data_IF_436725157284
#
_entry.id   IF_436725157284
#
_cell.length_a   1.000
_cell.length_b   1.000
_cell.length_c   1.000
_cell.angle_alpha   90.00
_cell.angle_beta   90.00
_cell.angle_gamma   90.00
#
_symmetry.space_group_name_H-M   'P 1'
#
loop_
_entity.id
_entity.type
_entity.pdbx_description
1 polymer ?
#
# COMPACT_ATOMS: atom_id res chain seq x y z
N UNK A 1 18.35 -11.99 28.36
CA UNK A 1 18.35 -10.85 27.32
C UNK A 1 18.43 -12.30 25.80
N UNK A 2 18.11 -12.44 25.56
CA UNK A 2 17.23 -14.03 24.51
C UNK A 2 17.32 -13.17 22.97
N UNK A 3 18.66 -13.19 22.08
CA UNK A 3 18.52 -12.73 20.89
C UNK A 3 18.08 -13.85 20.40
N UNK A 4 16.10 -13.40 20.32
CA UNK A 4 15.09 -14.26 19.50
C UNK A 4 15.69 -14.56 17.74
N UNK A 5 16.43 -15.61 17.43
CA UNK A 5 16.75 -16.42 15.88
C UNK A 5 15.91 -15.83 15.10
N UNK A 6 15.60 -14.34 14.62
CA UNK A 6 14.63 -13.56 13.41
C UNK A 6 14.83 -14.62 12.19
N UNK A 7 15.78 -16.02 12.17
CA UNK A 7 16.39 -17.04 11.37
C UNK A 7 14.47 -17.45 10.92
N UNK A 8 13.85 -17.81 11.58
CA UNK A 8 12.92 -18.47 11.72
C UNK A 8 11.60 -17.98 11.05
N UNK A 9 10.96 -17.08 10.38
CA UNK A 9 10.04 -16.34 10.29
C UNK A 9 10.01 -15.86 8.45
N UNK A 10 9.13 -16.58 7.64
CA UNK A 10 9.53 -16.55 6.54
C UNK A 10 9.08 -14.85 5.87
N UNK A 11 9.85 -14.65 4.95
CA UNK A 11 10.43 -13.39 4.36
C UNK A 11 10.41 -13.35 2.92
N UNK A 12 9.52 -12.02 2.60
CA UNK A 12 9.61 -11.69 1.06
C UNK A 12 10.80 -10.23 0.91
N UNK A 13 11.82 -10.95 -0.08
CA UNK A 13 12.54 -9.99 -0.40
C UNK A 13 12.35 -8.91 -1.88
N UNK A 14 12.35 -7.44 -1.42
CA UNK A 14 12.43 -6.93 -2.08
C UNK A 14 13.36 -6.15 -3.09
N UNK A 15 14.17 -5.97 -3.83
CA UNK A 15 15.65 -5.68 -4.80
C UNK A 15 15.20 -4.96 -5.67
N UNK A 16 15.18 -3.28 -5.66
CA UNK A 16 15.11 -1.89 -6.10
C UNK A 16 17.16 -2.31 -6.63
N UNK A 17 16.99 -2.81 -8.03
CA UNK A 17 18.24 -2.24 -8.92
C UNK A 17 18.52 -0.95 -9.54
N UNK A 18 19.42 -0.22 -9.22
CA UNK A 18 19.51 1.20 -9.19
C UNK A 18 21.27 1.70 -9.01
N UNK A 19 21.52 2.04 -10.04
CA UNK A 19 22.41 3.14 -10.09
C UNK A 19 22.78 4.90 -9.90
N UNK A 20 21.41 5.22 -8.95
CA UNK A 20 21.09 6.00 -8.21
C UNK A 20 20.81 6.35 -7.11
N UNK A 21 19.99 7.12 -6.33
CA UNK A 21 19.50 6.88 -4.93
C UNK A 21 18.04 6.91 -5.20
N UNK A 22 17.26 6.05 -5.04
CA UNK A 22 16.20 6.06 -4.63
C UNK A 22 15.24 6.67 -3.84
N UNK A 23 14.66 7.56 -3.75
CA UNK A 23 14.07 8.31 -2.90
C UNK A 23 13.12 7.61 -1.76
N UNK A 24 12.76 7.53 -0.56
CA UNK A 24 12.52 6.70 0.42
C UNK A 24 11.02 6.74 0.24
N UNK A 25 10.45 7.87 -0.20
CA UNK A 25 8.77 7.73 -0.42
C UNK A 25 8.64 6.84 -1.97
N UNK A 26 9.28 6.78 -2.47
CA UNK A 26 9.22 5.71 -3.43
C UNK A 26 9.61 4.27 -3.10
N UNK A 27 10.45 4.40 -2.58
CA UNK A 27 10.58 2.60 -1.53
C UNK A 27 9.62 2.19 -0.71
N UNK A 28 9.04 3.29 0.48
CA UNK A 28 7.91 3.35 1.14
C UNK A 28 6.57 2.95 0.37
N UNK A 29 6.12 3.59 -0.61
CA UNK A 29 4.69 3.39 -1.67
C UNK A 29 5.16 2.00 -2.11
N UNK A 30 6.07 1.23 -2.68
CA UNK A 30 6.60 0.52 -3.37
C UNK A 30 5.70 -0.46 -1.90
N UNK A 31 6.57 -0.73 -0.58
CA UNK A 31 6.65 -1.68 -0.05
C UNK A 31 4.99 -1.64 1.11
N UNK A 32 4.20 0.01 1.13
CA UNK A 32 2.67 0.04 1.68
C UNK A 32 2.02 -0.93 0.48
N UNK A 33 2.05 -0.92 -0.69
CA UNK A 33 1.38 -1.29 -1.87
C UNK A 33 1.21 -2.96 -1.64
N UNK A 34 2.63 -3.58 -1.82
CA UNK A 34 3.25 -4.99 -1.52
C UNK A 34 2.71 -5.45 0.13
N UNK A 35 2.35 -4.62 0.91
CA UNK A 35 1.99 -4.99 2.35
C UNK A 35 0.37 -5.08 2.05
N UNK A 36 -0.17 -4.23 1.60
CA UNK A 36 -1.36 -4.15 1.42
C UNK A 36 -1.95 -5.68 0.40
N UNK A 37 -1.07 -5.62 -0.86
CA UNK A 37 -1.65 -6.64 -1.49
C UNK A 37 -1.29 -8.45 -0.38
N UNK A 38 -0.49 -7.94 0.01
CA UNK A 38 -0.40 -9.31 0.92
C UNK A 38 -1.25 -9.68 1.72
N UNK A 39 -1.56 -8.38 2.29
CA UNK A 39 -2.73 -8.56 3.37
C UNK A 39 -4.15 -9.24 2.84
N UNK A 40 -4.41 -8.16 1.65
CA UNK A 40 -5.69 -8.95 0.90
C UNK A 40 -5.70 -10.25 0.65
N UNK A 41 -4.25 -10.93 -0.09
CA UNK A 41 -4.41 -12.10 -0.51
C UNK A 41 -4.61 -13.01 0.78
N UNK A 42 -3.75 -12.77 1.72
CA UNK A 42 -3.79 -13.35 3.06
C UNK A 42 -5.45 -13.43 3.53
N UNK A 43 -5.90 -12.42 4.26
CA UNK A 43 -7.38 -12.11 4.43
C UNK A 43 -8.38 -13.65 3.16
N UNK A 44 -7.85 -13.22 1.65
CA UNK A 44 -8.82 -14.05 1.15
C UNK A 44 -8.54 -16.00 1.06
N UNK A 45 -7.20 -15.87 1.97
CA UNK A 45 -7.24 -17.17 2.33
C UNK A 45 -7.98 -17.63 3.94
N UNK A 46 -8.34 -17.08 4.65
CA UNK A 46 -8.73 -16.92 5.99
C UNK A 46 -7.88 -16.59 7.05
N UNK A 47 -6.93 -15.95 6.50
CA UNK A 47 -5.79 -15.22 7.67
C UNK A 47 -4.97 -13.77 7.88
N UNK A 48 -6.38 -13.60 8.81
CA UNK A 48 -6.74 -12.07 8.81
C UNK A 48 -5.64 -11.19 9.52
N UNK A 49 -4.56 -12.04 10.58
CA UNK A 49 -3.58 -12.45 11.32
C UNK A 49 -2.52 -11.73 10.25
N UNK A 50 -2.44 -12.14 9.80
CA UNK A 50 -0.82 -11.92 8.85
C UNK A 50 -0.68 -10.64 8.17
N UNK A 51 0.65 -10.37 8.62
CA UNK A 51 0.65 -8.86 7.92
C UNK A 51 2.16 -9.06 7.75
N UNK A 52 2.94 -7.73 6.58
CA UNK A 52 3.92 -7.50 6.64
C UNK A 52 4.86 -6.78 7.24
N UNK A 53 5.64 -6.71 8.18
CA UNK A 53 6.85 -5.65 8.58
C UNK A 53 8.26 -5.95 8.25
N UNK A 54 8.85 -4.74 8.30
CA UNK A 54 10.36 -4.56 7.40
C UNK A 54 11.45 -4.43 8.67
N UNK A 55 11.79 -6.27 8.25
CA UNK A 55 13.02 -6.78 8.72
C UNK A 55 14.87 -5.92 8.49
N UNK A 56 14.62 -6.03 7.84
CA UNK A 56 16.18 -5.36 7.35
C UNK A 56 15.83 -4.57 6.07
N UNK A 57 16.70 -3.69 5.61
CA UNK A 57 16.94 -2.74 4.39
C UNK A 57 19.00 -2.92 4.06
N UNK A 58 19.01 -2.99 3.65
CA UNK A 58 20.65 -2.92 3.19
C UNK A 58 21.05 -1.80 2.26
N UNK A 59 21.44 -0.67 1.98
CA UNK A 59 21.96 0.24 1.63
C UNK A 59 22.96 0.04 0.73
N UNK A 60 22.58 -0.32 -0.95
CA UNK A 60 24.13 -0.77 -1.92
C UNK A 60 22.90 -0.74 -3.70
N UNK A 61 22.44 -1.70 -3.77
CA UNK A 61 20.80 -2.06 -4.64
C UNK A 61 20.23 -1.89 -2.72
N UNK A 62 18.82 -1.33 -3.19
CA UNK A 62 18.07 -1.49 -1.98
C UNK A 62 17.37 -2.49 -1.86
N UNK A 63 18.04 -3.41 -0.96
CA UNK A 63 17.52 -4.61 -0.39
C UNK A 63 17.00 -4.50 0.42
N UNK A 64 15.30 -4.95 0.52
CA UNK A 64 14.69 -4.77 1.17
C UNK A 64 13.35 -6.19 1.81
N UNK A 65 14.09 -6.35 3.36
CA UNK A 65 13.64 -7.96 3.83
C UNK A 65 11.95 -7.45 4.50
N UNK A 66 11.37 -7.91 4.09
CA UNK A 66 9.58 -8.22 4.94
C UNK A 66 9.21 -9.01 5.50
N UNK A 67 9.39 -9.41 6.84
CA UNK A 67 8.89 -10.76 7.34
C UNK A 67 7.47 -10.47 7.68
N UNK A 68 6.91 -11.95 7.88
CA UNK A 68 5.31 -12.29 8.03
C UNK A 68 5.24 -11.89 9.74
N UNK A 69 4.43 -10.76 10.26
CA UNK A 69 3.74 -10.82 11.22
C UNK A 69 2.79 -11.45 11.80
N UNK A 70 2.29 -12.02 12.62
CA UNK A 70 1.07 -12.22 12.99
C UNK A 70 0.98 -13.77 12.99
N UNK A 71 2.09 -14.87 12.54
CA UNK A 71 2.41 -16.23 12.69
C UNK A 71 2.48 -16.15 13.72
N UNK A 72 2.30 -17.41 14.67
CA UNK A 72 3.34 -18.32 15.80
C UNK A 72 4.63 -18.68 15.41
N UNK A 73 5.62 -18.40 15.56
CA UNK A 73 6.67 -18.72 14.99
C UNK A 73 6.62 -20.17 14.66
N UNK A 74 7.29 -20.27 13.45
CA UNK A 74 7.67 -21.46 12.79
C UNK A 74 6.00 -22.26 12.18
N UNK A 75 5.02 -21.30 11.92
CA UNK A 75 3.91 -22.10 11.48
C UNK A 75 3.98 -22.21 10.11
N UNK A 76 3.63 -23.33 9.32
CA UNK A 76 3.96 -23.64 8.31
C UNK A 76 2.59 -22.79 7.29
N UNK A 77 1.83 -22.45 7.74
CA UNK A 77 0.67 -21.56 7.51
C UNK A 77 1.31 -20.07 6.55
N UNK A 78 2.19 -19.58 7.58
CA UNK A 78 2.85 -18.45 6.76
C UNK A 78 3.90 -18.16 5.80
N UNK A 79 4.83 -19.66 5.92
CA UNK A 79 5.30 -19.77 4.55
C UNK A 79 4.49 -20.33 3.38
N UNK A 80 3.41 -20.66 3.48
CA UNK A 80 2.33 -21.42 2.52
C UNK A 80 1.69 -19.92 1.67
N UNK A 81 1.16 -18.84 2.99
CA UNK A 81 0.81 -17.69 2.33
C UNK A 81 1.65 -17.32 1.66
N UNK A 82 3.14 -16.95 2.34
CA UNK A 82 4.02 -15.90 1.50
C UNK A 82 4.21 -16.31 0.41
N UNK A 83 4.67 -17.69 -0.20
CA UNK A 83 5.03 -18.27 -1.35
C UNK A 83 3.58 -18.25 -2.06
N UNK A 84 2.60 -18.60 -2.00
CA UNK A 84 1.07 -18.27 -2.89
C UNK A 84 0.95 -17.00 -3.30
N UNK A 85 1.79 -16.02 -2.17
CA UNK A 85 1.17 -14.14 -2.41
C UNK A 85 2.20 -13.96 -3.89
N UNK A 86 3.88 -14.50 -3.81
CA UNK A 86 4.33 -14.54 -4.43
C UNK A 86 4.60 -15.11 -5.65
N UNK A 87 3.72 -16.26 -6.20
CA UNK A 87 3.45 -16.54 -7.32
C UNK A 87 2.36 -15.92 -7.97
N UNK A 88 1.20 -15.84 -7.07
CA UNK A 88 -0.11 -15.00 -7.45
C UNK A 88 0.61 -13.56 -7.99
N UNK A 89 1.73 -12.84 -7.29
CA UNK A 89 2.03 -11.48 -8.02
C UNK A 89 2.50 -11.95 -8.89
N UNK A 90 3.83 -12.67 -9.71
CA UNK A 90 3.92 -13.05 -10.79
C UNK A 90 3.15 -13.11 -11.89
N UNK A 91 2.01 -13.60 -11.73
CA UNK A 91 0.85 -14.54 -12.44
C UNK A 91 -0.01 -12.87 -12.77
N UNK A 92 -0.34 -12.07 -12.30
CA UNK A 92 -0.65 -11.00 -11.92
C UNK A 92 0.15 -9.93 -12.75
N UNK A 93 1.30 -9.79 -12.57
CA UNK A 93 2.37 -9.15 -13.72
C UNK A 93 2.38 -9.69 -15.09
N UNK A 94 2.20 -11.24 -15.22
CA UNK A 94 2.22 -11.67 -16.79
C UNK A 94 0.80 -11.31 -17.14
N UNK A 95 -0.42 -11.42 -16.47
CA UNK A 95 -1.18 -10.73 -16.44
C UNK A 95 -1.45 -9.56 -17.17
N UNK A 96 -0.87 -8.47 -16.53
CA UNK A 96 -0.73 -7.12 -17.10
C UNK A 96 0.17 -6.84 -17.95
N UNK A 97 1.05 -7.75 -18.02
CA UNK A 97 2.05 -7.44 -19.25
C UNK A 97 1.44 -8.17 -21.00
N UNK A 98 0.22 -8.59 -20.43
CA UNK A 98 -0.61 -9.47 -21.54
C UNK A 98 -0.05 -10.73 -22.04
N UNK A 99 1.24 -11.37 -21.10
CA UNK A 99 1.34 -12.55 -21.28
C UNK A 99 0.69 -13.86 -20.81
N UNK A 100 -0.28 -13.28 -20.01
CA UNK A 100 -1.28 -14.34 -19.36
C UNK A 100 -2.63 -14.14 -19.31
N UNK A 101 -4.01 -14.94 -19.82
CA UNK A 101 -5.28 -14.63 -19.67
C UNK A 101 -5.35 -14.15 -18.28
N UNK A 102 -5.72 -13.31 -17.93
CA UNK A 102 -6.63 -12.63 -17.15
C UNK A 102 -6.94 -11.20 -17.18
N UNK A 103 -7.97 -10.58 -16.26
CA UNK A 103 -8.52 -9.40 -16.09
C UNK A 103 -7.79 -8.99 -14.58
N UNK A 104 -6.84 -7.78 -14.87
CA UNK A 104 -6.38 -7.20 -13.55
C UNK A 104 -7.55 -5.89 -12.84
N UNK A 105 -7.66 -6.83 -11.46
CA UNK A 105 -8.23 -6.14 -10.76
C UNK A 105 -8.29 -4.65 -10.84
N UNK A 106 -9.19 -3.86 -10.11
CA UNK A 106 -8.86 -2.36 -9.75
C UNK A 106 -8.12 -2.35 -8.26
N UNK A 107 -8.27 -3.24 -7.67
CA UNK A 107 -7.41 -3.64 -6.18
C UNK A 107 -6.33 -4.10 -6.62
N UNK A 108 -5.65 -4.49 -7.50
CA UNK A 108 -4.44 -4.97 -7.98
C UNK A 108 -3.66 -4.37 -8.99
N UNK A 109 -3.96 -3.33 -9.48
CA UNK A 109 -3.69 -2.19 -10.48
C UNK A 109 -2.48 -1.32 -9.89
N UNK A 110 -2.71 -1.18 -8.27
CA UNK A 110 -2.00 -0.39 -7.25
C UNK A 110 -0.39 -0.58 -7.32
N UNK A 111 -0.59 -2.02 -7.25
CA UNK A 111 0.42 -3.27 -6.56
C UNK A 111 1.29 -3.00 -8.24
N UNK A 112 0.87 -3.35 -9.29
CA UNK A 112 1.02 -3.46 -10.64
C UNK A 112 1.80 -1.63 -10.43
N UNK A 113 1.52 -0.69 -10.13
CA UNK A 113 1.89 0.64 -10.85
C UNK A 113 3.10 0.47 -9.99
N UNK A 114 2.89 0.27 -8.29
CA UNK A 114 4.33 0.77 -7.26
C UNK A 114 5.41 -0.31 -7.86
N UNK A 115 5.27 -1.31 -8.43
CA UNK A 115 6.41 -2.02 -9.36
C UNK A 115 6.99 -1.35 -10.28
N UNK A 116 6.34 -0.99 -11.01
CA UNK A 116 6.43 -0.31 -12.32
C UNK A 116 7.01 0.85 -12.46
N UNK A 117 6.79 1.74 -11.90
CA UNK A 117 7.26 3.15 -11.51
C UNK A 117 8.12 3.46 -11.01
N UNK A 118 8.79 2.79 -10.59
CA UNK A 118 10.15 3.03 -10.33
C UNK A 118 11.47 2.76 -11.17
N UNK A 119 10.28 1.81 -12.43
CA UNK A 119 11.63 1.83 -13.90
C UNK A 119 11.14 2.66 -14.61
N UNK A 120 9.58 2.64 -14.47
CA UNK A 120 9.12 3.72 -15.99
C UNK A 120 9.42 5.43 -15.70
N UNK A 121 9.61 6.02 -14.35
CA UNK A 121 10.53 6.81 -14.09
C UNK A 121 12.03 6.98 -14.31
N UNK A 122 12.86 6.00 -14.29
CA UNK A 122 14.12 5.70 -14.34
C UNK A 122 14.51 5.35 -13.30
N UNK A 123 14.07 5.42 -12.48
CA UNK A 123 14.77 5.43 -10.67
C UNK A 123 15.36 4.25 -10.46
N UNK A 124 14.64 2.78 -10.83
CA UNK A 124 15.59 1.81 -10.80
C UNK A 124 15.62 1.24 -12.40
N UNK A 125 16.60 0.21 -12.67
CA UNK A 125 17.39 -0.77 -13.62
C UNK A 125 15.91 -2.02 -13.52
N UNK A 126 15.54 -1.88 -12.55
CA UNK A 126 14.44 -3.52 -12.14
C UNK A 126 14.29 -3.30 -11.22
N UNK A 127 12.73 -3.44 -10.52
CA UNK A 127 12.64 -4.43 -9.29
C UNK A 127 11.83 -5.90 -9.47
N UNK A 128 12.69 -6.14 -8.27
CA UNK A 128 12.21 -7.71 -8.38
C UNK A 128 12.28 -7.88 -6.98
N UNK A 129 10.98 -9.31 -7.00
CA UNK A 129 10.20 -10.05 -5.35
C UNK A 129 10.51 -11.25 -5.54
N UNK A 130 10.88 -11.22 -4.40
CA UNK A 130 10.84 -13.01 -4.84
C UNK A 130 11.12 -13.49 -3.20
N UNK A 131 12.10 -14.70 -2.59
CA UNK A 131 12.07 -15.40 -1.53
C UNK A 131 13.69 -15.48 -1.19
N UNK A 132 14.10 -14.66 -0.33
CA UNK A 132 15.38 -14.36 0.37
C UNK A 132 16.10 -16.30 0.10
N UNK A 133 17.32 -15.53 -0.91
CA UNK A 133 17.97 -16.57 -1.24
C UNK A 133 17.59 -17.75 -2.50
N UNK A 134 16.06 -17.56 -2.30
CA UNK A 134 15.03 -18.04 -3.78
C UNK A 134 15.81 -17.45 -5.48
N UNK A 135 14.77 -17.77 -6.34
CA UNK A 135 14.43 -17.71 -7.21
C UNK A 135 13.80 -16.53 -7.31
N UNK A 136 13.89 -15.37 -8.00
CA UNK A 136 12.44 -14.11 -8.26
C UNK A 136 10.98 -15.07 -8.82
N UNK A 137 10.43 -14.46 -8.10
CA UNK A 137 8.60 -14.90 -8.29
C UNK A 137 8.51 -13.74 -9.36
N UNK A 138 8.47 -11.92 -9.43
CA UNK A 138 8.32 -11.31 -9.71
C UNK A 138 9.41 -10.48 -10.34
N UNK A 139 9.66 -10.17 -11.40
CA UNK A 139 10.12 -8.89 -11.91
C UNK A 139 9.93 -8.18 -12.70
N UNK A 140 10.22 -6.88 -12.56
CA UNK A 140 10.06 -5.94 -13.43
C UNK A 140 10.86 -4.87 -13.81
N UNK A 141 11.46 -4.91 -15.38
CA UNK A 141 12.49 -4.60 -15.82
C UNK A 141 11.89 -3.44 -17.19
N UNK A 142 12.87 -2.59 -18.02
CA UNK A 142 12.44 -1.71 -19.22
C UNK A 142 11.50 -2.70 -19.66
N UNK A 143 11.43 -3.87 -20.14
CA UNK A 143 10.68 -4.90 -21.11
C UNK A 143 9.13 -4.46 -20.61
N UNK A 144 9.22 -5.32 -19.18
CA UNK A 144 8.03 -5.71 -18.34
C UNK A 144 7.33 -4.02 -18.82
N UNK A 145 7.77 -2.95 -18.42
CA UNK A 145 7.17 -1.70 -18.28
C UNK A 145 6.52 -1.66 -19.51
N UNK A 146 7.49 -1.82 -20.74
CA UNK A 146 6.54 -1.71 -22.50
C UNK A 146 5.34 -2.41 -22.53
N UNK A 147 5.47 -3.99 -21.79
CA UNK A 147 4.70 -4.74 -21.95
C UNK A 147 3.41 -4.16 -21.65
N UNK A 148 3.43 -3.95 -19.96
CA UNK A 148 2.47 -3.54 -19.69
C UNK A 148 1.58 -2.25 -19.96
N UNK A 149 2.30 -1.29 -20.84
CA UNK A 149 2.14 0.06 -21.14
C UNK A 149 1.50 -0.33 -22.40
N UNK A 150 2.14 -1.27 -23.17
CA UNK A 150 1.41 -1.41 -24.88
C UNK A 150 -0.17 -2.17 -24.42
N UNK A 151 -0.19 -3.15 -23.28
CA UNK A 151 -1.23 -3.98 -22.88
C UNK A 151 -2.25 -2.71 -22.19
N UNK A 152 -2.38 -1.87 -21.74
CA UNK A 152 -2.77 -0.78 -21.51
C UNK A 152 -3.39 -0.13 -22.62
N UNK A 153 -2.31 0.45 -23.89
CA UNK A 153 -2.86 1.34 -24.73
C UNK A 153 -3.61 0.58 -26.05
N UNK A 154 -4.03 -0.57 -25.80
CA UNK A 154 -4.26 -1.73 -27.05
C UNK A 154 -6.10 -1.16 -26.74
N UNK A 155 -6.97 -0.77 -27.54
CA UNK A 155 -8.03 -0.64 -28.09
C UNK A 155 -8.68 -1.82 -27.39
N UNK A 156 -9.35 -2.10 -26.23
CA UNK A 156 -10.22 -3.23 -26.35
C UNK A 156 -11.20 -3.65 -27.41
N UNK A 157 -10.52 -4.35 -28.54
CA UNK A 157 -11.21 -4.83 -29.43
C UNK A 157 -12.55 -5.65 -29.51
N UNK A 158 -13.57 -5.13 -29.24
CA UNK A 158 -14.92 -5.94 -28.96
C UNK A 158 -14.59 -7.92 -29.20
N UNK A 159 -15.13 -8.36 -27.83
CA UNK A 159 -15.36 -9.37 -27.72
C UNK A 159 -17.25 -9.11 -27.43
N UNK A 160 -18.35 -9.09 -28.60
CA UNK A 160 -19.18 -9.01 -28.11
C UNK A 160 -19.51 -11.15 -27.35
N UNK A 161 -20.14 -11.10 -26.08
CA UNK A 161 -21.15 -11.62 -25.09
C UNK A 161 -22.01 -10.95 -24.52
N UNK A 162 -23.31 -10.52 -25.00
CA UNK A 162 -24.45 -10.01 -24.79
C UNK A 162 -24.79 -11.18 -23.71
N UNK A 163 -24.68 -11.33 -22.49
CA UNK A 163 -25.85 -11.55 -21.65
C UNK A 163 -26.30 -9.95 -20.96
N UNK A 164 -27.19 -10.19 -21.30
CA UNK A 164 -28.51 -9.29 -20.92
C UNK A 164 -28.55 -9.42 -19.52
N UNK A 165 -28.31 -8.41 -18.25
CA UNK A 165 -28.85 -8.61 -17.15
C UNK A 165 -29.03 -7.37 -16.75
N UNK A 166 -30.15 -5.89 -17.37
CA UNK A 166 -29.90 -4.77 -16.76
C UNK A 166 -29.70 -4.12 -15.05
N UNK A 167 -28.96 -4.20 -15.02
CA UNK A 167 -28.45 -3.43 -13.47
C UNK A 167 -28.29 -1.81 -13.70
N UNK A 168 -28.49 -1.11 -13.23
CA UNK A 168 -28.32 0.51 -12.96
C UNK A 168 -27.00 0.56 -13.50
N UNK A 169 -26.77 2.03 -13.96
CA UNK A 169 -25.46 2.91 -14.11
C UNK A 169 -25.29 2.56 -12.52
N UNK A 170 -23.86 2.04 -12.20
CA UNK A 170 -23.01 3.05 -11.37
C UNK A 170 -22.84 4.43 -12.08
N UNK A 171 -23.59 5.74 -11.61
CA UNK A 171 -23.00 6.82 -11.92
C UNK A 171 -21.62 6.99 -10.89
N UNK A 172 -20.58 7.76 -11.51
CA UNK A 172 -19.74 7.71 -10.50
C UNK A 172 -20.01 8.74 -9.37
N UNK A 173 -20.46 8.14 -8.46
CA UNK A 173 -20.61 8.65 -7.47
C UNK A 173 -19.51 8.47 -6.52
N UNK A 174 -18.34 9.01 -6.36
CA UNK A 174 -17.74 9.80 -5.19
C UNK A 174 -18.75 9.45 -3.80
N UNK A 175 -18.65 8.49 -2.66
CA UNK A 175 -19.05 8.66 -1.83
C UNK A 175 -19.81 9.40 -1.75
N UNK A 176 -20.72 9.82 -1.28
CA UNK A 176 -21.66 11.40 -0.71
C UNK A 176 -20.23 11.49 0.69
N UNK A 177 -20.20 13.00 0.43
CA UNK A 177 -19.33 13.05 1.99
C UNK A 177 -20.33 12.39 2.87
N UNK A 178 -19.60 11.64 3.94
CA UNK A 178 -20.39 11.31 5.03
C UNK A 178 -20.85 12.98 5.55
N UNK A 179 -22.01 12.72 5.97
CA UNK A 179 -22.79 13.44 6.65
C UNK A 179 -22.62 14.15 8.15
N UNK A 180 -22.01 15.37 7.72
CA UNK A 180 -21.06 15.96 8.89
C UNK A 180 -20.51 15.35 9.83
N UNK A 181 -19.57 14.57 9.53
CA UNK A 181 -18.54 13.57 10.46
C UNK A 181 -18.42 14.72 11.91
N UNK A 182 -19.09 14.74 13.02
CA UNK A 182 -18.33 15.82 14.33
C UNK A 182 -17.59 14.83 14.75
N UNK A 183 -16.75 15.87 15.13
CA UNK A 183 -15.78 15.20 16.03
C UNK A 183 -15.90 16.14 17.98
N UNK A 184 -16.02 14.57 18.69
CA UNK A 184 -16.50 15.39 19.64
C UNK A 184 -15.76 14.93 20.84
N UNK A 185 -14.72 15.50 21.08
CA UNK A 185 -13.73 14.71 22.13
C UNK A 185 -12.43 13.57 21.74
N UNK A 186 -12.57 14.31 20.24
CA UNK A 186 -11.74 12.71 19.41
C UNK A 186 -10.43 12.82 19.52
N UNK A 187 -9.33 12.14 20.31
CA UNK A 187 -8.09 12.31 20.41
C UNK A 187 -7.31 11.74 19.07
N UNK A 188 -6.38 13.06 18.96
CA UNK A 188 -5.22 12.33 17.90
C UNK A 188 -3.88 13.17 17.89
N UNK A 189 -3.27 13.29 16.82
CA UNK A 189 -1.82 13.73 16.74
C UNK A 189 -2.12 14.69 15.48
N UNK A 190 -1.55 15.95 15.57
CA UNK A 190 -1.55 16.64 14.67
C UNK A 190 0.12 16.56 14.12
N UNK A 191 0.23 16.53 12.71
CA UNK A 191 1.27 16.47 11.84
C UNK A 191 1.43 17.75 11.20
N UNK A 192 2.71 18.37 10.76
CA UNK A 192 3.29 19.27 10.12
C UNK A 192 3.71 18.27 8.59
N UNK A 193 2.82 18.75 7.58
CA UNK A 193 3.39 18.02 6.76
C UNK A 193 3.60 18.86 4.94
N UNK A 194 5.00 19.45 4.90
CA UNK A 194 5.36 20.04 4.46
C UNK A 194 4.30 21.67 4.42
N UNK A 195 4.16 21.98 5.13
CA UNK A 195 3.79 23.62 5.25
C UNK A 195 2.38 23.49 5.61
N UNK A 196 1.52 22.48 5.33
CA UNK A 196 0.11 21.71 5.92
C UNK A 196 0.04 21.05 7.10
N UNK A 197 -1.05 21.05 8.00
CA UNK A 197 -1.76 20.39 8.77
C UNK A 197 -2.92 19.57 8.30
N UNK A 198 -1.96 18.37 9.35
CA UNK A 198 -3.28 16.78 9.23
C UNK A 198 -3.35 16.32 11.04
N UNK A 199 -4.12 15.75 10.65
CA UNK A 199 -4.10 14.80 12.20
C UNK A 199 -4.66 13.20 11.78
N UNK A 200 -3.61 12.71 12.49
CA UNK A 200 -4.32 11.44 12.62
C UNK A 200 -5.24 10.77 14.05
N UNK A 201 -6.05 10.75 13.68
CA UNK A 201 -7.55 10.22 14.53
C UNK A 201 -7.22 8.53 15.44
N UNK A 202 -7.12 8.84 16.76
CA UNK A 202 -7.35 7.34 17.19
C UNK A 202 -8.75 6.61 16.61
N UNK A 203 -8.20 5.14 16.34
CA UNK A 203 -9.51 4.47 15.90
C UNK A 203 -9.67 4.30 14.50
N UNK A 204 -9.07 5.81 13.46
CA UNK A 204 -9.10 5.63 11.95
C UNK A 204 -7.71 4.88 11.27
N UNK A 205 -7.23 3.74 11.78
CA UNK A 205 -6.75 2.58 11.00
C UNK A 205 -4.85 4.25 11.15
N UNK A 206 -4.85 4.96 11.52
CA UNK A 206 -3.61 5.64 11.21
C UNK A 206 -4.04 6.77 10.62
N UNK A 207 -4.91 6.81 9.45
CA UNK A 207 -5.17 7.64 8.02
C UNK A 207 -5.00 9.36 8.65
N UNK A 208 -3.68 9.84 8.05
CA UNK A 208 -3.79 11.18 7.72
C UNK A 208 -4.98 12.36 7.36
N UNK A 209 -5.60 13.06 8.21
CA UNK A 209 -6.70 13.49 7.46
C UNK A 209 -6.49 15.44 7.36
N UNK A 210 -7.25 16.23 6.22
CA UNK A 210 -6.77 17.55 6.64
C UNK A 210 -6.86 18.02 7.38
N UNK A 211 -6.56 18.72 8.12
CA UNK A 211 -6.85 19.81 9.14
C UNK A 211 -6.51 21.10 8.97
N UNK A 212 -8.09 21.66 9.44
CA UNK A 212 -8.20 23.34 9.37
C UNK A 212 -7.54 23.54 10.75
N UNK A 213 -7.17 24.54 11.34
CA UNK A 213 -7.68 24.87 12.39
C UNK A 213 -8.55 26.07 12.54
N UNK A 214 -9.65 26.38 13.55
CA UNK A 214 -10.28 27.31 13.31
C UNK A 214 -9.86 28.70 13.91
N UNK A 215 -10.68 29.48 14.42
CA UNK A 215 -9.62 31.12 14.35
C UNK A 215 -9.73 31.07 15.98
N UNK A 216 -8.20 31.24 16.57
CA UNK A 216 -7.81 31.14 18.10
C UNK A 216 -7.16 29.39 17.90
N UNK A 217 -7.42 28.73 17.63
CA UNK A 217 -6.75 27.43 17.70
C UNK A 217 -5.32 27.27 17.44
N UNK A 218 -4.47 27.60 18.47
CA UNK A 218 -2.79 27.15 18.23
C UNK A 218 -2.34 25.08 18.10
N UNK A 219 -2.01 24.88 17.36
CA UNK A 219 -1.40 23.17 17.30
C UNK A 219 0.03 23.39 17.05
N UNK A 220 0.78 22.34 17.72
CA UNK A 220 2.46 22.04 17.78
C UNK A 220 2.05 20.46 16.98
N UNK A 221 3.24 20.96 15.96
CA UNK A 221 3.24 19.40 15.24
C UNK A 221 3.92 18.73 16.85
N UNK A 222 3.48 17.03 16.09
CA UNK A 222 3.84 15.88 16.69
C UNK A 222 3.02 15.92 18.13
N UNK A 223 1.93 16.78 18.58
CA UNK A 223 1.54 16.70 19.56
C UNK A 223 0.42 16.34 19.72
N UNK A 224 -0.23 15.92 21.21
CA UNK A 224 -1.32 14.87 20.63
C UNK A 224 -2.52 15.54 21.48
N UNK A 225 -3.58 15.95 21.34
CA UNK A 225 -4.85 16.86 21.32
C UNK A 225 -5.93 16.00 21.67
N UNK A 226 -6.73 16.33 22.17
CA UNK A 226 -8.63 16.01 22.32
C UNK A 226 -8.82 17.13 21.42
N UNK A 227 -9.42 16.89 20.50
CA UNK A 227 -10.27 17.62 19.48
C UNK A 227 -11.66 18.06 19.61
N UNK A 228 -12.16 18.86 19.23
CA UNK A 228 -13.80 19.28 18.58
C UNK A 228 -13.86 19.97 18.06
N UNK A 229 -14.79 19.23 16.52
CA UNK A 229 -14.70 20.51 15.23
C UNK A 229 -15.69 19.05 14.23
N UNK A 230 -15.58 19.12 12.63
CA UNK A 230 -16.09 18.27 12.20
C UNK A 230 -15.61 18.35 10.73
N UNK A 231 -16.14 17.27 9.87
CA UNK A 231 -15.29 17.00 8.72
C UNK A 231 -16.14 17.95 7.92
N UNK A 232 -15.65 19.14 7.41
CA UNK A 232 -16.40 19.86 6.04
C UNK A 232 -15.84 20.21 4.84
N UNK A 233 -16.19 19.37 3.98
CA UNK A 233 -15.55 19.13 2.74
C UNK A 233 -15.07 18.11 2.45
N UNK A 234 -13.30 18.32 2.62
CA UNK A 234 -12.45 17.79 2.72
C UNK A 234 -11.54 17.68 3.67
N UNK A 235 -11.89 18.47 4.70
CA UNK A 235 -10.79 18.39 5.90
C UNK A 235 -11.87 18.83 7.14
N UNK A 236 -11.09 18.18 7.97
CA UNK A 236 -11.25 18.43 9.72
C UNK A 236 -11.26 19.76 10.02
N UNK A 237 -12.06 20.85 10.17
CA UNK A 237 -12.14 22.12 10.67
C UNK A 237 -12.10 21.81 12.13
N UNK A 238 -11.29 22.04 13.32
CA UNK A 238 -11.47 21.95 14.31
C UNK A 238 -11.60 23.43 15.11
N UNK A 239 -12.43 23.43 15.84
CA UNK A 239 -13.20 23.98 16.69
C UNK A 239 -12.40 24.61 17.92
N UNK A 240 -12.02 23.58 18.40
CA UNK A 240 -11.05 23.68 19.95
C UNK A 240 -10.26 22.41 19.85
N UNK A 241 -8.78 22.41 19.90
CA UNK A 241 -7.68 21.65 20.37
C UNK A 241 -7.30 21.50 21.94
N UNK A 242 -6.93 20.82 22.57
CA UNK A 242 -7.07 21.01 24.42
C UNK A 242 -5.63 19.85 24.15
N UNK A 243 -4.67 19.96 24.27
CA UNK A 243 -3.33 19.13 24.17
C UNK A 243 -2.93 18.26 25.82
N UNK A 244 -3.32 16.93 25.55
CA UNK A 244 -3.43 16.22 26.49
C UNK A 244 -2.15 15.10 26.53
N UNK A 245 -1.07 15.79 25.76
CA UNK A 245 0.44 15.05 26.21
C UNK A 245 0.91 15.90 24.82
#
# INVERSE_FOLDING_TARGET
>A
MEQHDHAKCPAIEVTIETKQIVPASVAGELLEEIARGFERHARGKGRRDLRLGVRRVDIGSLIMELAVIGAAPGAPSAEVVTRSFLVATGELLRSAQGLAPGTVRKSDARLIDALRDPVADGLADRVILGRRGGAAEAVVDREAVRLIDASRSRPTARSEVRVSRSLPAPDDVLPPPPARRELRGANGTVLDVKGRWYVRLEGEGGVLNPLEPGPGVAVVDEAVYEFDGSWEGRSYRIRTARRIA
#
